data_IF_350042259850
#
_entry.id   IF_350042259850
#
_cell.length_a   1.000
_cell.length_b   1.000
_cell.length_c   1.000
_cell.angle_alpha   90.00
_cell.angle_beta   90.00
_cell.angle_gamma   90.00
#
_symmetry.space_group_name_H-M   'P 1'
#
loop_
_entity.id
_entity.type
_entity.pdbx_description
1 polymer ?
#
# COMPACT_ATOMS: atom_id res chain seq x y z
N UNK A 1 5.99 -19.63 25.88
CA UNK A 1 4.89 -18.73 25.48
C UNK A 1 5.28 -17.80 24.00
N UNK A 2 5.87 -16.36 24.40
CA UNK A 2 5.51 -15.38 23.64
C UNK A 2 7.35 -15.68 22.36
N UNK A 3 7.89 -16.66 22.50
CA UNK A 3 8.64 -17.16 21.51
C UNK A 3 8.28 -17.97 20.09
N UNK A 4 7.19 -18.78 20.59
CA UNK A 4 6.93 -19.66 18.98
C UNK A 4 6.09 -18.53 18.34
N UNK A 5 5.34 -17.87 18.76
CA UNK A 5 4.18 -16.76 18.07
C UNK A 5 5.21 -16.17 17.27
N UNK A 6 6.44 -15.44 17.44
CA UNK A 6 7.36 -14.79 16.86
C UNK A 6 7.90 -15.41 15.85
N UNK A 7 8.38 -16.76 16.20
CA UNK A 7 8.72 -17.89 15.14
C UNK A 7 8.19 -18.34 14.23
N UNK A 8 6.57 -18.50 14.52
CA UNK A 8 5.14 -18.76 13.02
C UNK A 8 5.19 -17.41 12.83
N UNK A 9 5.34 -16.56 13.46
CA UNK A 9 5.21 -14.93 12.10
C UNK A 9 6.04 -14.87 11.38
N UNK A 10 7.59 -14.63 12.01
CA UNK A 10 8.43 -14.87 10.82
C UNK A 10 9.01 -15.66 10.00
N UNK A 11 8.48 -17.64 10.22
CA UNK A 11 8.57 -18.14 9.29
C UNK A 11 7.32 -18.10 8.43
N UNK A 12 6.13 -17.25 8.51
CA UNK A 12 5.69 -16.95 7.43
C UNK A 12 5.59 -15.83 6.54
N UNK A 13 5.86 -14.54 7.36
CA UNK A 13 7.11 -13.79 6.15
C UNK A 13 8.46 -14.17 5.42
N UNK A 14 8.57 -14.95 6.10
CA UNK A 14 10.18 -15.43 5.66
C UNK A 14 9.48 -16.61 4.07
N UNK A 15 8.34 -17.49 4.23
CA UNK A 15 7.82 -18.28 3.11
C UNK A 15 7.11 -17.11 1.99
N UNK A 16 6.85 -15.82 2.65
CA UNK A 16 5.67 -14.56 1.48
C UNK A 16 6.63 -13.60 1.29
N UNK A 17 7.89 -13.56 1.37
CA UNK A 17 9.16 -13.06 1.60
C UNK A 17 8.71 -11.62 0.04
N UNK A 18 8.55 -12.48 -1.35
CA UNK A 18 8.82 -12.29 -2.58
C UNK A 18 7.07 -11.54 -2.30
N UNK A 19 6.31 -12.00 -2.43
CA UNK A 19 4.52 -11.37 -2.17
C UNK A 19 4.96 -10.33 -1.44
N UNK A 20 5.12 -9.81 -0.25
CA UNK A 20 5.00 -9.23 0.33
C UNK A 20 5.99 -7.60 -0.25
N UNK A 21 6.95 -8.25 -0.58
CA UNK A 21 7.79 -7.43 -0.89
C UNK A 21 7.14 -6.62 -2.43
N UNK A 22 6.73 -7.56 -3.47
CA UNK A 22 5.94 -7.15 -4.12
C UNK A 22 4.64 -6.23 -4.23
N UNK A 23 3.36 -6.44 -2.46
CA UNK A 23 2.91 -5.56 -2.33
C UNK A 23 3.07 -4.52 -1.86
N UNK A 24 4.37 -3.93 -1.27
CA UNK A 24 5.04 -2.83 -0.83
C UNK A 24 5.55 -2.36 -1.75
N UNK A 25 6.19 -2.76 -2.97
CA UNK A 25 6.97 -1.71 -4.03
C UNK A 25 5.63 -1.51 -4.62
N UNK A 26 4.36 -2.20 -4.74
CA UNK A 26 3.20 -1.62 -5.67
C UNK A 26 3.02 -0.47 -5.04
N UNK A 27 2.54 -0.55 -3.56
CA UNK A 27 2.48 0.70 -2.50
C UNK A 27 3.12 1.82 -2.94
N UNK A 28 4.20 1.95 -2.85
CA UNK A 28 5.60 2.74 -3.22
C UNK A 28 5.51 3.32 -4.84
N UNK A 29 5.10 2.19 -5.66
CA UNK A 29 5.25 3.20 -7.04
C UNK A 29 3.65 3.71 -7.01
N UNK A 30 2.09 2.95 -6.20
CA UNK A 30 1.08 4.12 -6.38
C UNK A 30 1.17 5.31 -5.87
N UNK A 31 2.02 5.59 -4.64
CA UNK A 31 2.04 7.05 -3.93
C UNK A 31 2.91 7.76 -4.68
N UNK A 32 3.81 6.98 -5.02
CA UNK A 32 5.25 8.27 -6.28
C UNK A 32 4.49 8.48 -7.20
N UNK A 33 3.20 7.68 -7.93
CA UNK A 33 2.19 8.41 -8.71
C UNK A 33 1.37 9.52 -9.13
N UNK A 34 1.18 9.07 -7.57
CA UNK A 34 -0.21 9.90 -7.04
C UNK A 34 0.97 11.24 -6.53
N UNK A 35 2.07 11.63 -6.32
CA UNK A 35 3.10 12.48 -5.75
C UNK A 35 3.58 12.90 -7.25
N UNK A 36 3.20 12.27 -8.31
CA UNK A 36 3.52 13.28 -9.62
C UNK A 36 2.13 13.53 -10.42
N UNK A 37 1.14 13.63 -9.87
CA UNK A 37 -0.20 14.14 -10.28
C UNK A 37 -0.22 15.73 -10.41
N UNK A 38 0.41 16.50 -9.50
CA UNK A 38 -0.08 18.17 -9.58
C UNK A 38 1.27 18.06 -11.14
N UNK A 39 2.52 17.74 -11.36
CA UNK A 39 2.91 18.15 -12.27
C UNK A 39 2.13 17.91 -13.84
N UNK A 40 2.23 16.45 -13.79
CA UNK A 40 1.17 16.08 -15.04
C UNK A 40 0.14 16.91 -14.96
N UNK A 41 -0.85 17.64 -14.04
CA UNK A 41 -2.06 18.35 -13.98
C UNK A 41 -1.67 19.65 -14.75
N UNK A 42 -0.39 20.24 -14.44
CA UNK A 42 0.03 21.25 -14.56
C UNK A 42 0.59 21.61 -16.29
N UNK A 43 1.11 20.69 -16.70
CA UNK A 43 1.46 20.26 -18.25
C UNK A 43 0.22 20.06 -18.94
N UNK A 44 -0.88 19.37 -18.58
CA UNK A 44 -1.95 19.35 -19.53
C UNK A 44 -2.88 20.92 -19.23
N UNK A 45 -2.61 21.43 -18.28
CA UNK A 45 -2.89 23.28 -18.32
C UNK A 45 -2.45 23.74 -19.24
N UNK A 46 -1.16 23.81 -19.09
CA UNK A 46 -0.10 24.58 -20.02
C UNK A 46 -0.49 23.95 -21.92
N UNK A 47 -0.82 22.98 -21.85
CA UNK A 47 -1.15 22.15 -22.85
C UNK A 47 -2.08 22.41 -23.52
N UNK A 48 -3.05 22.93 -22.97
CA UNK A 48 -4.57 23.46 -23.37
C UNK A 48 -4.86 24.60 -23.82
N UNK A 49 -3.68 25.39 -22.88
CA UNK A 49 -3.41 27.00 -22.87
C UNK A 49 -2.85 26.77 -24.26
N UNK A 50 -2.32 26.04 -24.48
CA UNK A 50 -0.99 26.39 -25.97
C UNK A 50 -2.40 25.98 -26.91
N UNK A 51 -3.17 25.29 -27.02
CA UNK A 51 -4.21 24.65 -27.75
C UNK A 51 -3.56 23.31 -28.39
N UNK A 52 -2.42 22.85 -27.37
CA UNK A 52 -1.92 21.51 -27.77
C UNK A 52 -2.58 20.37 -27.75
N UNK A 53 -3.43 19.44 -28.08
CA UNK A 53 -4.51 18.57 -27.72
C UNK A 53 -3.83 17.20 -27.63
N UNK A 54 -2.80 16.88 -27.84
CA UNK A 54 -2.08 15.84 -27.85
C UNK A 54 -1.28 15.71 -26.42
N UNK A 55 -0.68 16.80 -26.39
CA UNK A 55 -0.50 16.84 -24.66
C UNK A 55 -1.07 16.59 -23.44
N UNK A 56 -2.52 17.33 -23.75
CA UNK A 56 -3.18 17.29 -23.06
C UNK A 56 -4.14 15.45 -22.72
N UNK A 57 -3.65 14.79 -24.00
CA UNK A 57 -4.00 13.25 -23.81
C UNK A 57 -3.15 12.52 -22.84
N UNK A 58 -1.88 13.16 -22.84
CA UNK A 58 -0.71 12.63 -22.02
C UNK A 58 -1.23 12.29 -20.82
N UNK A 59 -1.96 13.42 -19.88
CA UNK A 59 -2.41 13.68 -18.77
C UNK A 59 -3.66 12.38 -18.72
N UNK A 60 -4.58 12.28 -19.60
CA UNK A 60 -5.79 11.04 -19.93
C UNK A 60 -5.19 9.93 -19.86
N UNK A 61 -4.11 9.32 -20.38
CA UNK A 61 -3.23 8.10 -20.08
C UNK A 61 -2.51 8.10 -18.74
N UNK A 62 -1.71 9.23 -18.22
CA UNK A 62 -1.11 9.30 -17.09
C UNK A 62 -2.92 8.91 -15.89
N UNK A 63 -3.38 9.39 -15.99
CA UNK A 63 -4.40 9.14 -15.45
C UNK A 63 -5.08 7.62 -15.16
N UNK A 64 -4.95 7.09 -16.58
CA UNK A 64 -5.52 5.66 -16.71
C UNK A 64 -4.58 4.71 -15.85
N UNK A 65 -3.15 4.65 -15.95
CA UNK A 65 -2.11 3.93 -15.52
C UNK A 65 -2.04 4.12 -14.06
N UNK A 66 -2.58 5.36 -13.69
CA UNK A 66 -2.60 5.25 -12.05
C UNK A 66 -3.60 4.27 -11.62
N UNK A 67 -5.00 4.33 -12.32
CA UNK A 67 -5.85 3.50 -11.92
C UNK A 67 -5.71 2.45 -11.90
N UNK A 68 -4.84 2.03 -13.22
CA UNK A 68 -4.58 0.61 -13.02
C UNK A 68 -3.88 -0.17 -12.46
N UNK A 69 -2.61 0.33 -11.92
CA UNK A 69 -1.68 0.50 -10.86
C UNK A 69 -2.48 0.06 -9.39
N UNK A 70 -2.92 1.34 -9.48
CA UNK A 70 -3.91 0.91 -7.49
C UNK A 70 -4.60 -0.44 -7.93
N UNK A 71 -5.70 -0.52 -9.09
CA UNK A 71 -6.52 -2.04 -9.47
C UNK A 71 -5.75 -3.01 -9.19
N UNK A 72 -4.42 -3.30 -9.73
CA UNK A 72 -3.52 -4.02 -9.61
C UNK A 72 -3.09 -4.55 -8.50
N UNK A 73 -2.47 -3.19 -7.45
CA UNK A 73 -2.21 -3.50 -5.84
C UNK A 73 -3.34 -4.16 -5.13
N UNK A 74 -4.69 -3.53 -5.62
CA UNK A 74 -5.61 -3.77 -4.46
C UNK A 74 -5.85 -5.27 -4.42
N UNK A 75 -6.12 -6.12 -5.94
CA UNK A 75 -5.80 -7.55 -5.91
C UNK A 75 -4.59 -8.63 -5.21
N UNK A 76 -4.10 -8.10 -5.30
CA UNK A 76 -2.81 -8.42 -5.12
C UNK A 76 -2.62 -8.22 -3.26
N UNK A 77 -2.62 -7.43 -3.33
CA UNK A 77 -2.76 -7.03 -1.54
C UNK A 77 -4.03 -8.45 -0.66
N UNK A 78 -4.99 -8.12 -1.40
CA UNK A 78 -6.11 -8.82 -0.92
C UNK A 78 -5.82 -10.35 -0.90
N UNK A 79 -4.92 -10.69 -2.25
CA UNK A 79 -4.99 -12.21 -1.88
C UNK A 79 -3.50 -12.63 -1.40
N UNK A 80 -2.44 -11.46 -1.01
CA UNK A 80 -1.23 -12.14 -0.10
C UNK A 80 -1.97 -11.76 1.47
N UNK A 81 -2.87 -10.94 1.60
CA UNK A 81 -3.11 -10.87 3.23
C UNK A 81 -4.50 -11.72 3.70
N UNK A 82 -5.33 -12.37 2.53
CA UNK A 82 -6.12 -13.68 3.12
C UNK A 82 -5.52 -14.95 2.64
N UNK A 83 -4.51 -14.92 1.96
CA UNK A 83 -3.70 -16.51 2.14
C UNK A 83 -2.38 -16.13 3.55
N UNK A 84 -2.18 -15.12 4.18
CA UNK A 84 -1.28 -15.60 5.30
C UNK A 84 -2.42 -15.16 6.00
N UNK A 85 -3.70 -14.62 6.45
CA UNK A 85 -4.96 -14.79 7.35
C UNK A 85 -5.22 -16.89 7.23
N UNK A 86 -5.48 -16.86 6.18
CA UNK A 86 -5.81 -18.73 6.14
C UNK A 86 -4.86 -19.32 7.01
N UNK A 87 -3.34 -19.23 6.65
CA UNK A 87 -2.82 -20.45 7.08
C UNK A 87 -2.65 -19.69 8.83
N UNK A 88 -2.62 -18.38 9.13
CA UNK A 88 -2.29 -18.00 10.50
C UNK A 88 -3.73 -18.72 11.74
N UNK A 89 -4.86 -18.69 10.72
CA UNK A 89 -6.01 -18.85 11.60
C UNK A 89 -5.88 -20.81 11.59
N UNK A 90 -5.27 -21.60 10.33
CA UNK A 90 -5.15 -23.19 10.79
C UNK A 90 -4.16 -23.02 11.43
N UNK A 91 -2.94 -22.57 11.59
CA UNK A 91 -2.23 -23.05 12.93
C UNK A 91 -2.67 -22.49 14.23
N UNK A 92 -3.14 -21.57 14.08
CA UNK A 92 -3.74 -20.82 15.78
C UNK A 92 -4.49 -22.13 15.62
N UNK A 93 -5.55 -22.42 15.18
CA UNK A 93 -6.84 -23.48 15.89
C UNK A 93 -6.30 -25.42 15.95
N UNK A 94 -5.05 -25.75 15.22
CA UNK A 94 -4.20 -26.63 15.08
C UNK A 94 -3.67 -26.81 16.60
N UNK A 95 -2.89 -25.55 17.06
CA UNK A 95 -2.17 -25.79 17.84
C UNK A 95 -2.73 -25.87 19.44
N UNK A 96 -3.74 -24.96 19.38
CA UNK A 96 -4.63 -24.80 20.09
C UNK A 96 -5.87 -26.00 20.77
N UNK A 97 -6.25 -26.63 19.48
CA UNK A 97 -6.93 -27.95 19.64
C UNK A 97 -5.65 -28.86 20.46
N UNK A 98 -4.24 -28.99 19.72
CA UNK A 98 -3.59 -29.63 20.51
C UNK A 98 -3.39 -29.47 21.88
N UNK A 99 -2.75 -28.47 22.48
CA UNK A 99 -3.38 -28.10 23.92
C UNK A 99 -4.99 -28.13 24.71
N UNK A 100 -5.84 -28.84 24.12
CA UNK A 100 -6.95 -28.73 25.05
C UNK A 100 -7.87 -27.82 25.83
N UNK A 101 -7.85 -26.74 24.89
CA UNK A 101 -7.83 -25.48 25.20
C UNK A 101 -9.76 -25.34 25.04
N UNK A 102 -10.14 -24.68 25.78
CA UNK A 102 -11.78 -24.38 25.27
C UNK A 102 -12.01 -23.36 23.66
N UNK A 103 -13.10 -23.75 23.30
CA UNK A 103 -13.29 -23.64 21.93
C UNK A 103 -13.82 -21.41 22.02
N UNK A 104 -14.02 -21.10 23.28
CA UNK A 104 -14.19 -19.74 23.37
C UNK A 104 -12.45 -19.14 23.12
N UNK A 105 -11.86 -19.66 23.75
CA UNK A 105 -10.29 -19.17 23.66
C UNK A 105 -9.72 -18.91 22.39
N UNK A 106 -9.61 -20.17 21.30
CA UNK A 106 -9.59 -20.43 20.23
C UNK A 106 -10.46 -19.30 19.38
N UNK A 107 -11.84 -18.78 19.31
CA UNK A 107 -12.28 -18.21 18.99
C UNK A 107 -12.14 -16.79 19.23
N UNK A 108 -11.61 -16.37 19.80
CA UNK A 108 -10.94 -15.33 20.28
C UNK A 108 -9.01 -14.66 19.74
N UNK A 109 -8.36 -15.87 20.04
CA UNK A 109 -7.39 -16.24 19.48
C UNK A 109 -7.26 -16.22 17.80
N UNK A 110 -8.03 -16.17 17.09
CA UNK A 110 -8.26 -16.77 15.41
C UNK A 110 -8.91 -14.92 15.01
N UNK A 111 -9.85 -14.48 16.16
CA UNK A 111 -10.08 -12.97 15.51
C UNK A 111 -8.91 -12.09 16.06
N UNK A 112 -8.58 -12.57 17.22
CA UNK A 112 -7.08 -11.56 17.12
C UNK A 112 -6.04 -11.62 15.83
N UNK A 113 -5.92 -12.74 15.36
CA UNK A 113 -5.23 -13.43 14.12
C UNK A 113 -5.55 -12.32 13.28
N UNK A 114 -6.83 -12.16 12.79
CA UNK A 114 -7.46 -11.57 11.83
C UNK A 114 -7.14 -9.66 11.68
N UNK A 115 -7.01 -9.35 12.87
CA UNK A 115 -7.04 -8.20 13.62
C UNK A 115 -5.72 -7.90 13.50
N UNK A 116 -4.92 -8.46 13.69
CA UNK A 116 -3.36 -8.33 13.41
C UNK A 116 -3.10 -8.66 11.76
N UNK A 117 -3.76 -9.46 11.16
CA UNK A 117 -3.58 -9.51 9.73
C UNK A 117 -4.24 -7.86 9.04
N UNK A 118 -4.94 -7.16 9.74
CA UNK A 118 -5.74 -5.92 9.18
C UNK A 118 -4.90 -5.23 9.25
N UNK A 119 -4.62 -5.00 10.36
CA UNK A 119 -3.23 -3.86 10.70
C UNK A 119 -2.29 -4.03 9.99
N UNK A 120 -1.51 -5.29 9.06
CA UNK A 120 -0.79 -4.79 7.82
C UNK A 120 -1.36 -4.77 6.95
N UNK A 121 -2.40 -5.08 6.33
CA UNK A 121 -3.12 -4.91 4.76
C UNK A 121 -3.67 -3.40 4.95
N UNK A 122 -4.22 -3.12 6.20
CA UNK A 122 -4.80 -1.58 6.00
C UNK A 122 -4.35 -0.09 6.84
N UNK A 123 -3.90 -0.50 7.84
CA UNK A 123 -3.20 0.61 8.41
C UNK A 123 -2.05 0.80 8.61
N UNK A 124 -0.97 -0.24 8.50
CA UNK A 124 0.28 0.02 8.49
C UNK A 124 0.79 0.79 7.08
N UNK A 125 0.15 0.27 5.35
CA UNK A 125 0.46 0.93 4.29
C UNK A 125 -0.26 2.26 4.13
N UNK A 126 -1.27 2.81 5.10
CA UNK A 126 -1.96 3.73 5.44
C UNK A 126 -1.01 4.73 5.84
N UNK A 127 -0.23 4.17 6.77
CA UNK A 127 0.61 5.18 8.05
C UNK A 127 1.99 5.38 6.96
N UNK A 128 2.52 4.79 6.30
CA UNK A 128 3.84 4.69 5.52
C UNK A 128 3.35 5.57 4.20
N UNK A 129 1.78 5.74 3.72
CA UNK A 129 1.67 6.37 2.46
C UNK A 129 1.86 7.71 2.98
N UNK A 130 1.09 7.89 3.99
CA UNK A 130 1.11 9.19 4.32
C UNK A 130 2.30 10.21 5.20
N UNK A 131 3.00 9.29 5.47
CA UNK A 131 5.03 9.61 6.05
C UNK A 131 5.57 10.04 4.19
N UNK A 132 5.22 9.56 3.64
CA UNK A 132 5.90 9.54 2.10
C UNK A 132 5.24 10.97 1.63
N UNK A 133 3.94 10.63 1.95
CA UNK A 133 3.47 11.76 0.99
C UNK A 133 3.55 13.21 1.54
N UNK A 134 3.37 13.21 3.18
CA UNK A 134 4.49 14.54 3.59
C UNK A 134 5.96 14.65 3.41
N UNK A 135 6.59 13.86 3.28
CA UNK A 135 7.94 14.62 3.19
C UNK A 135 8.06 14.84 1.25
N UNK A 136 7.02 14.25 0.44
CA UNK A 136 7.48 14.30 -0.96
C UNK A 136 6.76 15.83 -1.16
N UNK A 137 5.63 16.20 -0.55
CA UNK A 137 5.08 17.29 -0.52
C UNK A 137 5.95 18.58 -0.32
N UNK A 138 6.68 18.21 1.09
CA UNK A 138 7.23 19.26 1.62
C UNK A 138 9.01 19.35 0.61
N UNK A 139 9.44 18.34 0.18
CA UNK A 139 9.88 18.20 -1.15
C UNK A 139 9.83 18.76 -2.35
N UNK A 140 8.82 18.39 -2.70
CA UNK A 140 7.89 18.98 -3.93
C UNK A 140 8.23 20.81 -3.88
N UNK A 141 8.06 21.64 -2.31
CA UNK A 141 7.62 22.64 -2.03
C UNK A 141 9.12 23.16 -2.65
N UNK A 142 10.10 22.54 -2.01
CA UNK A 142 11.14 23.11 -1.76
C UNK A 142 11.98 23.56 -3.30
N UNK A 143 11.57 22.14 -4.23
CA UNK A 143 12.19 22.66 -5.68
C UNK A 143 12.38 23.63 -6.38
N UNK A 144 13.08 24.61 -6.75
CA UNK A 144 13.50 25.20 -7.57
C UNK A 144 12.43 26.05 -8.34
N UNK A 145 11.72 25.41 -8.62
CA UNK A 145 11.31 25.62 -10.67
C UNK A 145 9.66 26.21 -10.25
N UNK A 146 9.14 25.96 -8.81
CA UNK A 146 7.87 26.50 -8.22
C UNK A 146 8.11 28.71 -8.36
N UNK A 147 8.99 28.64 -8.19
CA UNK A 147 9.88 29.81 -7.94
C UNK A 147 9.54 31.44 -8.91
N UNK A 148 9.77 30.30 -9.94
CA UNK A 148 9.00 31.02 -11.15
C UNK A 148 7.62 31.66 -11.31
N UNK A 149 6.80 30.48 -10.79
CA UNK A 149 5.39 30.79 -10.93
C UNK A 149 4.46 31.98 -10.32
N UNK A 150 5.56 31.84 -9.11
CA UNK A 150 4.99 32.62 -8.20
C UNK A 150 5.77 34.33 -8.77
N UNK A 151 6.75 34.07 -8.88
CA UNK A 151 7.13 35.70 -9.85
C UNK A 151 6.08 36.62 -11.34
N UNK A 152 5.28 35.12 -11.90
CA UNK A 152 4.87 35.34 -12.94
C UNK A 152 3.01 36.11 -12.90
N UNK A 153 2.98 35.99 -11.06
CA UNK A 153 1.42 36.42 -11.60
C UNK A 153 1.64 37.92 -10.19
#
# INVERSE_FOLDING_TARGET
>A
MQNNAFKTLKSIATEHNKKLILTFTLVLAENGLFLAYPIFAGFAINAIIQGNTLNALIYALFVLVVWLVGAIRRRVDTQVFANIYAKLAVNVIMNEKQNAKDDSAIIARVALSREFVNFFETHFPMFFTSVISIIGSAFMLILPGQRSLWRAL
#
